data_IF_268881492931
#
_entry.id   IF_268881492931
#
_cell.length_a   1.000
_cell.length_b   1.000
_cell.length_c   1.000
_cell.angle_alpha   90.00
_cell.angle_beta   90.00
_cell.angle_gamma   90.00
#
_symmetry.space_group_name_H-M   'P 1'
#
loop_
_entity.id
_entity.type
_entity.pdbx_description
1 polymer ?
#
# COMPACT_ATOMS: atom_id res chain seq x y z
N UNK A 1 -7.98 2.24 -27.30
CA UNK A 1 -7.37 2.46 -26.46
C UNK A 1 -8.93 2.11 -25.48
N UNK A 2 -8.84 0.96 -24.62
CA UNK A 2 -9.61 0.23 -24.18
C UNK A 2 -10.35 0.65 -22.43
N UNK A 3 -10.85 1.28 -22.78
CA UNK A 3 -11.96 2.00 -20.89
C UNK A 3 -11.70 0.43 -20.17
N UNK A 4 -10.92 0.74 -19.18
CA UNK A 4 -11.03 -0.83 -18.26
C UNK A 4 -11.83 -0.24 -17.02
N UNK A 5 -13.14 -0.61 -17.76
CA UNK A 5 -14.63 -0.59 -16.99
C UNK A 5 -14.73 -1.43 -15.38
N UNK A 6 -14.28 -0.30 -14.89
CA UNK A 6 -14.71 -0.82 -12.89
C UNK A 6 -15.98 -1.20 -12.60
N UNK A 7 -16.71 -2.72 -12.57
CA UNK A 7 -17.73 -3.09 -12.11
C UNK A 7 -18.38 -2.14 -10.86
N UNK A 8 -19.29 -2.19 -10.78
CA UNK A 8 -19.71 -1.43 -9.66
C UNK A 8 -19.61 -1.67 -7.97
N UNK A 9 -19.84 -3.48 -8.35
CA UNK A 9 -18.89 -3.83 -6.84
C UNK A 9 -17.95 -3.50 -6.98
N UNK A 10 -16.47 -3.49 -7.71
CA UNK A 10 -15.28 -3.01 -7.06
C UNK A 10 -15.58 -1.67 -6.56
N UNK A 11 -16.54 -0.67 -7.16
CA UNK A 11 -15.76 0.62 -6.53
C UNK A 11 -16.43 0.63 -5.26
N UNK A 12 -17.07 0.14 -4.86
CA UNK A 12 -17.98 -0.30 -3.40
C UNK A 12 -17.23 -0.74 -2.40
N UNK A 13 -16.57 -2.25 -2.63
CA UNK A 13 -15.92 -2.29 -1.87
C UNK A 13 -14.66 -1.19 -1.79
N UNK A 14 -14.45 -0.28 -2.70
CA UNK A 14 -12.97 0.57 -2.13
C UNK A 14 -13.82 1.37 -1.41
N UNK A 15 -15.43 2.09 -1.41
CA UNK A 15 -15.07 3.21 -0.75
C UNK A 15 -15.92 2.70 0.91
N UNK A 16 -16.30 0.93 0.79
CA UNK A 16 -16.42 0.31 1.63
C UNK A 16 -15.05 0.19 3.13
N UNK A 17 -14.37 0.39 2.28
CA UNK A 17 -12.45 0.76 3.11
C UNK A 17 -12.27 1.95 3.52
N UNK A 18 -12.81 3.19 3.59
CA UNK A 18 -12.98 4.23 3.72
C UNK A 18 -12.51 5.21 2.20
N UNK A 19 -11.96 4.66 1.13
CA UNK A 19 -10.91 4.81 -0.13
C UNK A 19 -11.95 5.97 -0.83
N UNK A 20 -12.13 7.13 -1.21
CA UNK A 20 -12.66 7.32 -2.29
C UNK A 20 -11.83 8.09 -3.29
N UNK A 21 -11.21 7.23 -4.41
CA UNK A 21 -10.08 7.86 -5.69
C UNK A 21 -11.15 8.41 -6.89
N UNK A 22 -10.27 9.55 -7.03
CA UNK A 22 -10.34 10.42 -8.31
C UNK A 22 -10.60 9.34 -9.69
N UNK A 23 -9.54 8.52 -9.68
CA UNK A 23 -9.29 7.53 -10.87
C UNK A 23 -8.59 6.30 -10.52
N UNK A 24 -9.39 4.76 -10.88
CA UNK A 24 -9.04 3.45 -10.73
C UNK A 24 -8.07 2.95 -11.71
N UNK A 25 -6.81 2.49 -11.72
CA UNK A 25 -6.27 1.87 -12.51
C UNK A 25 -6.22 0.34 -12.23
N UNK A 26 -6.97 -0.78 -12.45
CA UNK A 26 -6.66 -1.98 -12.18
C UNK A 26 -6.10 -2.97 -13.25
N UNK A 27 -5.24 -3.61 -13.01
CA UNK A 27 -4.58 -5.18 -13.22
C UNK A 27 -3.37 -4.52 -14.38
N UNK A 28 -2.77 -3.30 -14.88
CA UNK A 28 -2.53 -2.60 -15.49
C UNK A 28 -0.97 -3.73 -16.02
N UNK A 29 -1.05 -3.98 -17.30
CA UNK A 29 0.34 -4.59 -17.94
C UNK A 29 1.27 -3.97 -17.26
N UNK A 30 2.34 -4.86 -17.12
CA UNK A 30 4.17 -4.30 -16.94
C UNK A 30 4.15 -3.11 -17.52
N UNK A 31 4.07 -3.27 -19.43
CA UNK A 31 4.92 -2.00 -19.71
C UNK A 31 4.09 -0.36 -19.16
N UNK A 32 2.50 -0.43 -18.96
CA UNK A 32 1.84 0.62 -18.44
C UNK A 32 2.31 0.73 -17.02
N UNK A 33 2.83 0.33 -16.20
CA UNK A 33 3.03 0.05 -15.20
C UNK A 33 4.78 1.11 -14.85
N UNK A 34 5.10 0.51 -15.98
CA UNK A 34 6.98 1.27 -15.99
C UNK A 34 6.88 2.42 -16.54
N UNK A 35 5.64 2.18 -17.41
CA UNK A 35 5.49 4.01 -18.70
C UNK A 35 5.42 4.72 -17.01
N UNK A 36 3.48 4.36 -16.66
CA UNK A 36 3.58 5.55 -15.44
C UNK A 36 4.78 5.64 -14.60
N UNK A 37 5.81 4.98 -14.19
CA UNK A 37 6.40 5.23 -13.38
C UNK A 37 8.01 6.27 -13.82
N UNK A 38 7.56 6.32 -15.30
CA UNK A 38 8.88 7.35 -15.69
C UNK A 38 8.63 8.20 -15.60
N UNK A 39 7.17 8.15 -16.41
CA UNK A 39 6.12 9.81 -16.81
C UNK A 39 6.35 10.47 -15.39
N UNK A 40 6.17 9.89 -13.71
CA UNK A 40 6.01 10.45 -13.17
C UNK A 40 7.21 10.89 -12.54
N UNK A 41 8.24 10.63 -12.95
CA UNK A 41 9.77 10.37 -12.11
C UNK A 41 9.99 9.85 -11.20
N UNK A 42 9.41 8.56 -10.64
CA UNK A 42 9.49 7.74 -9.76
C UNK A 42 10.30 7.05 -10.12
N UNK A 43 10.82 6.62 -11.48
CA UNK A 43 12.22 5.48 -11.57
C UNK A 43 12.83 5.93 -13.26
N UNK A 44 13.26 5.34 -12.96
CA UNK A 44 13.85 5.42 -14.95
C UNK A 44 14.73 3.85 -15.50
N UNK A 45 14.30 3.82 -17.07
CA UNK A 45 14.77 2.53 -17.74
C UNK A 45 16.28 2.36 -18.22
N UNK A 46 17.18 1.66 -17.40
CA UNK A 46 17.99 1.74 -17.49
C UNK A 46 18.96 0.77 -19.33
N UNK A 47 19.91 0.98 -19.76
CA UNK A 47 20.21 0.83 -20.66
C UNK A 47 19.89 -0.84 -21.33
N UNK A 48 19.87 -1.63 -20.07
CA UNK A 48 19.52 -3.04 -20.09
C UNK A 48 17.98 -3.31 -20.33
N UNK A 49 16.87 -2.24 -20.44
CA UNK A 49 15.45 -2.00 -20.31
C UNK A 49 14.90 -2.49 -18.75
N UNK A 50 15.60 -2.59 -17.70
CA UNK A 50 15.08 -2.35 -16.53
C UNK A 50 14.68 -1.31 -16.16
N UNK A 51 13.76 -1.54 -15.26
CA UNK A 51 13.16 -0.26 -14.14
C UNK A 51 13.73 -0.18 -13.06
N UNK A 52 15.03 1.29 -12.85
CA UNK A 52 15.84 1.40 -11.74
C UNK A 52 14.97 2.62 -10.90
N UNK A 53 14.64 2.21 -9.76
CA UNK A 53 14.05 3.03 -8.78
C UNK A 53 15.17 3.58 -7.77
N UNK A 54 14.86 4.45 -6.60
CA UNK A 54 15.58 4.98 -5.63
C UNK A 54 14.42 4.92 -4.14
N UNK A 55 15.15 4.55 -3.47
CA UNK A 55 14.15 4.54 -2.78
C UNK A 55 14.26 5.14 -1.39
N UNK A 56 15.41 6.62 -1.33
CA UNK A 56 15.90 7.59 -0.51
C UNK A 56 16.69 6.73 0.79
N UNK A 57 16.08 7.16 1.67
CA UNK A 57 16.44 7.03 2.95
C UNK A 57 16.55 5.61 3.96
N UNK A 58 15.31 4.72 2.93
CA UNK A 58 15.02 3.51 3.57
C UNK A 58 15.63 2.56 2.10
N UNK A 59 16.66 2.21 2.49
CA UNK A 59 17.23 1.20 1.40
C UNK A 59 17.21 -0.59 1.92
N UNK A 60 16.56 -0.91 3.53
CA UNK A 60 16.20 -2.20 3.77
C UNK A 60 14.90 -2.05 4.53
N UNK A 61 15.21 -3.26 5.62
CA UNK A 61 13.77 -3.20 6.58
C UNK A 61 14.13 -2.42 7.85
N UNK A 62 12.85 -1.75 8.08
CA UNK A 62 12.79 -1.22 9.20
C UNK A 62 12.34 -2.43 10.29
N UNK A 63 12.76 -3.15 10.62
CA UNK A 63 12.07 -4.06 11.79
C UNK A 63 11.64 -3.59 12.83
N UNK A 64 12.40 -2.83 13.45
CA UNK A 64 11.34 -1.86 14.48
C UNK A 64 10.50 -0.60 14.46
N UNK A 65 9.84 -1.04 12.94
CA UNK A 65 8.82 -0.08 12.28
C UNK A 65 7.66 -0.95 12.21
N UNK A 66 7.68 -2.53 12.66
CA UNK A 66 6.81 -3.39 12.13
C UNK A 66 6.14 -3.91 13.85
N UNK A 67 4.52 -3.70 13.49
CA UNK A 67 3.62 -3.56 14.66
C UNK A 67 2.33 -4.58 14.27
N UNK A 68 2.17 -4.89 14.90
CA UNK A 68 0.76 -5.97 15.33
C UNK A 68 0.01 -5.49 16.32
N UNK A 69 -1.25 -5.45 15.44
CA UNK A 69 -2.64 -4.85 16.76
C UNK A 69 -2.61 -5.76 17.94
N UNK A 70 -2.97 -5.62 19.20
CA UNK A 70 -3.29 -6.27 20.13
C UNK A 70 -5.01 -6.36 20.41
N UNK A 71 -5.32 -7.44 19.88
CA UNK A 71 -6.91 -7.25 19.94
C UNK A 71 -6.98 -9.28 19.56
N UNK A 72 -8.92 -8.93 20.03
CA UNK A 72 -9.30 -10.52 20.63
C UNK A 72 -8.85 -11.55 19.31
N UNK A 73 -8.26 -11.41 18.44
CA UNK A 73 -7.49 -12.39 17.60
C UNK A 73 -6.40 -12.69 17.80
N UNK A 74 -5.83 -12.08 18.45
CA UNK A 74 -4.04 -11.71 17.96
C UNK A 74 -3.47 -12.11 19.87
N UNK A 75 -4.00 -11.41 20.15
CA UNK A 75 -3.78 -11.26 22.07
C UNK A 75 -2.70 -12.68 21.99
N UNK A 76 -3.94 -13.92 22.13
CA UNK A 76 -3.35 -15.10 22.58
C UNK A 76 -2.36 -15.90 21.26
N UNK A 77 -2.23 -15.79 20.42
CA UNK A 77 -2.16 -16.32 19.29
C UNK A 77 -1.05 -15.87 18.64
N UNK A 78 -0.29 -14.74 18.66
CA UNK A 78 0.65 -13.79 18.20
C UNK A 78 1.94 -14.32 19.41
N UNK A 79 3.40 -14.80 19.06
CA UNK A 79 4.07 -15.00 20.43
C UNK A 79 4.96 -13.43 20.18
N UNK A 80 4.30 -12.70 21.61
CA UNK A 80 5.19 -11.48 21.10
C UNK A 80 6.25 -11.38 21.94
N UNK A 81 7.28 -10.75 21.21
CA UNK A 81 8.93 -10.67 21.55
C UNK A 81 8.67 -8.72 20.68
N UNK A 82 10.38 -8.85 21.15
CA UNK A 82 11.01 -7.23 20.85
C UNK A 82 10.80 -7.21 19.38
N UNK A 83 10.45 -8.59 18.10
CA UNK A 83 10.57 -8.64 16.65
C UNK A 83 8.72 -8.58 16.87
N UNK A 84 7.73 -8.77 17.09
CA UNK A 84 6.25 -8.79 17.31
C UNK A 84 5.71 -7.67 18.61
N UNK A 85 5.50 -6.27 17.81
CA UNK A 85 5.56 -5.44 18.70
C UNK A 85 3.94 -5.37 19.13
N UNK A 86 3.79 -5.16 19.94
CA UNK A 86 2.26 -4.51 19.99
C UNK A 86 1.81 -3.53 19.77
N UNK A 87 0.67 -3.07 18.82
CA UNK A 87 0.16 -1.62 19.51
C UNK A 87 -1.15 -1.91 19.39
N UNK A 88 -1.71 -0.99 20.48
CA UNK A 88 -3.57 -0.57 20.76
C UNK A 88 -4.21 -0.24 19.45
N UNK A 89 -5.42 -1.04 19.75
CA UNK A 89 -6.43 -1.35 18.74
C UNK A 89 -6.97 0.28 18.57
N UNK A 90 -7.01 0.50 19.42
CA UNK A 90 -7.24 2.46 19.60
C UNK A 90 -6.49 2.65 18.70
N UNK A 91 -4.96 2.62 18.57
CA UNK A 91 -3.81 3.75 17.93
C UNK A 91 -4.00 3.07 16.58
N UNK A 92 -3.97 1.84 16.22
CA UNK A 92 -4.27 1.62 15.08
C UNK A 92 -5.42 2.38 14.20
N UNK A 93 -6.68 2.48 14.86
CA UNK A 93 -7.61 2.88 14.23
C UNK A 93 -7.57 4.08 13.99
N UNK A 94 -6.59 5.37 15.01
CA UNK A 94 -6.49 6.36 14.75
C UNK A 94 -5.25 6.65 13.28
N UNK A 95 -4.80 5.55 12.91
CA UNK A 95 -3.93 5.61 11.69
C UNK A 95 -4.58 5.12 10.64
N UNK A 96 -5.36 4.21 10.20
CA UNK A 96 -6.40 4.43 9.53
C UNK A 96 -7.24 5.13 9.03
N UNK A 97 -7.59 5.85 10.22
CA UNK A 97 -8.53 7.03 9.52
C UNK A 97 -7.79 7.85 9.11
N UNK A 98 -6.59 8.68 9.38
CA UNK A 98 -5.64 9.25 9.10
C UNK A 98 -5.36 9.12 7.75
N UNK A 99 -5.02 7.55 7.42
CA UNK A 99 -4.33 7.12 5.74
C UNK A 99 -5.95 7.44 4.86
N UNK A 100 -7.39 6.67 5.40
CA UNK A 100 -8.40 6.96 4.67
C UNK A 100 -8.80 8.28 4.19
N UNK A 101 -8.28 9.73 4.82
CA UNK A 101 -8.52 11.24 4.65
C UNK A 101 -7.39 11.26 3.51
N UNK A 102 -6.08 11.20 3.06
CA UNK A 102 -5.07 11.17 2.38
C UNK A 102 -4.96 10.69 0.92
N UNK A 103 -5.88 9.15 0.84
CA UNK A 103 -5.95 8.93 -0.19
C UNK A 103 -7.68 9.27 -1.13
#
# INVERSE_FOLDING_TARGET
MSEFSSSNKFTSQITEFGINPSKIHRNLPVEKLVEISVQKNEGMVTSTGSLSVKTGKFTGRSPDDRFIVFDDLTHDKVHWAKVNKQIPTETFEKLSQKNEKIC
#
